data_IF_674204077345
#
_entry.id   IF_674204077345
#
_cell.length_a   1.000
_cell.length_b   1.000
_cell.length_c   1.000
_cell.angle_alpha   90.00
_cell.angle_beta   90.00
_cell.angle_gamma   90.00
#
_symmetry.space_group_name_H-M   'P 1'
#
loop_
_entity.id
_entity.type
_entity.pdbx_description
1 polymer ?
#
# COMPACT_ATOMS: atom_id res chain seq x y z
N UNK A 1 -12.88 -16.14 17.41
CA UNK A 1 -12.90 -14.56 16.98
C UNK A 1 -13.38 -14.19 16.03
N UNK A 2 -14.36 -13.33 15.68
CA UNK A 2 -15.05 -12.63 14.71
C UNK A 2 -14.60 -11.27 13.99
N UNK A 3 -14.44 -11.82 12.68
CA UNK A 3 -13.42 -10.74 11.55
C UNK A 3 -14.46 -9.90 11.70
N UNK A 4 -15.23 -8.27 11.59
CA UNK A 4 -15.85 -8.20 11.30
C UNK A 4 -15.28 -7.12 9.88
N UNK A 5 -15.92 -7.16 8.73
CA UNK A 5 -15.50 -6.20 7.56
C UNK A 5 -16.90 -6.17 6.84
N UNK A 6 -16.37 -4.95 5.40
CA UNK A 6 -17.37 -4.60 4.72
C UNK A 6 -16.72 -5.25 3.29
N UNK A 7 -15.91 -5.83 3.18
CA UNK A 7 -15.34 -6.61 1.98
C UNK A 7 -15.67 -8.07 1.97
N UNK A 8 -15.77 -8.23 0.38
CA UNK A 8 -16.48 -9.76 0.40
C UNK A 8 -15.68 -10.72 1.53
N UNK A 9 -16.14 -11.69 2.39
CA UNK A 9 -15.81 -13.09 2.85
C UNK A 9 -14.84 -13.26 2.40
N UNK A 10 -13.61 -14.19 3.04
CA UNK A 10 -12.46 -14.81 2.76
C UNK A 10 -13.05 -16.05 2.27
N UNK A 11 -12.60 -16.69 1.36
CA UNK A 11 -13.19 -17.80 0.87
C UNK A 11 -12.66 -18.81 1.17
N UNK A 12 -10.69 -18.81 1.37
CA UNK A 12 -9.40 -19.05 2.05
C UNK A 12 -10.00 -19.74 3.55
N UNK A 13 -9.31 -21.22 3.75
CA UNK A 13 -8.97 -22.04 5.32
C UNK A 13 -9.01 -20.69 6.58
N UNK A 14 -9.57 -20.79 7.31
CA UNK A 14 -9.73 -19.96 8.20
C UNK A 14 -9.96 -20.77 9.38
N UNK A 15 -8.66 -20.40 10.98
CA UNK A 15 -8.97 -20.91 11.96
C UNK A 15 -10.20 -21.73 12.54
N UNK A 16 -9.97 -23.01 13.08
CA UNK A 16 -11.49 -23.28 12.91
C UNK A 16 -12.44 -22.35 13.95
N UNK A 17 -11.88 -21.54 14.92
CA UNK A 17 -12.46 -20.89 16.13
C UNK A 17 -12.93 -19.44 15.14
N UNK A 18 -12.55 -18.88 14.12
CA UNK A 18 -12.86 -17.86 13.71
C UNK A 18 -14.43 -17.88 12.22
N UNK A 19 -15.00 -17.05 12.72
CA UNK A 19 -16.11 -16.67 11.57
C UNK A 19 -15.87 -15.05 11.43
N UNK A 20 -16.50 -14.87 10.24
CA UNK A 20 -16.87 -13.37 9.74
C UNK A 20 -18.08 -12.50 9.74
N UNK A 21 -18.18 -12.17 9.80
CA UNK A 21 -19.73 -11.08 10.05
C UNK A 21 -19.27 -9.59 9.33
N UNK A 22 -20.18 -8.99 8.69
CA UNK A 22 -20.27 -7.71 8.09
C UNK A 22 -20.11 -6.43 9.45
N UNK A 23 -19.76 -5.15 9.22
CA UNK A 23 -19.57 -3.99 10.03
C UNK A 23 -20.74 -4.11 11.78
N UNK A 24 -20.16 -3.73 12.22
CA UNK A 24 -20.72 -3.48 13.80
C UNK A 24 -22.27 -2.14 13.27
N UNK A 25 -23.08 -2.72 14.04
CA UNK A 25 -24.25 -1.89 13.81
C UNK A 25 -24.18 -1.12 15.37
N UNK A 26 -23.99 -1.72 16.37
CA UNK A 26 -23.99 -1.44 17.94
C UNK A 26 -23.59 -2.02 19.02
N UNK A 27 -22.87 -1.44 20.01
CA UNK A 27 -21.98 -2.26 20.74
C UNK A 27 -22.69 -2.03 22.03
N UNK A 28 -22.95 -2.88 22.76
CA UNK A 28 -23.98 -2.95 24.16
C UNK A 28 -22.78 -3.49 25.04
N UNK A 29 -23.68 -3.72 26.36
CA UNK A 29 -22.29 -3.93 27.56
C UNK A 29 -21.69 -5.01 27.77
N UNK A 30 -22.12 -5.80 27.51
CA UNK A 30 -21.23 -7.31 26.54
C UNK A 30 -21.18 -8.02 25.66
N UNK A 31 -21.54 -7.10 24.77
CA UNK A 31 -22.02 -7.85 23.60
C UNK A 31 -22.89 -6.81 22.39
N UNK A 32 -22.08 -7.34 21.12
CA UNK A 32 -21.73 -6.98 19.61
C UNK A 32 -22.71 -7.43 18.25
N UNK A 33 -23.46 -6.33 18.14
CA UNK A 33 -24.76 -6.74 17.33
C UNK A 33 -24.28 -6.41 15.54
N UNK A 34 -23.86 -6.96 14.71
CA UNK A 34 -23.57 -6.67 13.48
C UNK A 34 -24.42 -6.44 12.38
N UNK A 35 -24.31 -5.56 11.65
CA UNK A 35 -25.17 -5.58 10.63
C UNK A 35 -25.40 -7.05 9.80
N UNK A 36 -27.25 -6.79 9.99
CA UNK A 36 -27.93 -8.03 9.51
C UNK A 36 -28.83 -8.45 11.12
N UNK A 37 -28.48 -8.03 12.29
CA UNK A 37 -29.16 -8.32 13.11
C UNK A 37 -28.57 -9.52 14.18
N UNK A 38 -27.19 -10.38 13.54
CA UNK A 38 -26.73 -11.45 14.52
C UNK A 38 -26.19 -10.59 16.14
N UNK A 39 -25.84 -10.99 16.74
CA UNK A 39 -25.24 -10.59 18.28
C UNK A 39 -24.53 -11.81 18.93
N UNK A 40 -23.35 -11.24 19.57
CA UNK A 40 -22.02 -12.20 19.67
C UNK A 40 -22.10 -11.45 21.19
N UNK A 41 -21.64 -12.21 22.42
CA UNK A 41 -21.19 -11.99 23.51
C UNK A 41 -19.47 -11.79 23.30
N UNK A 42 -19.12 -10.60 23.68
CA UNK A 42 -18.15 -10.56 23.37
C UNK A 42 -17.01 -9.66 24.97
N UNK A 43 -15.62 -10.29 25.09
CA UNK A 43 -15.11 -9.82 25.95
C UNK A 43 -14.02 -8.52 25.51
N UNK A 44 -13.58 -8.67 24.28
CA UNK A 44 -13.22 -7.47 23.96
C UNK A 44 -13.15 -7.11 22.11
N UNK A 45 -12.41 -5.85 21.58
CA UNK A 45 -13.00 -5.49 20.73
C UNK A 45 -11.36 -4.69 20.17
N UNK A 46 -10.67 -4.98 18.96
CA UNK A 46 -9.76 -4.96 18.44
C UNK A 46 -10.53 -4.11 16.82
N UNK A 47 -9.54 -2.68 17.29
CA UNK A 47 -10.28 -1.54 16.07
C UNK A 47 -8.73 -1.89 14.98
N UNK A 48 -8.90 -2.75 14.27
CA UNK A 48 -7.72 -2.97 13.09
C UNK A 48 -8.23 -2.04 11.87
N UNK A 49 -8.82 -0.46 12.01
CA UNK A 49 -9.07 0.32 10.92
C UNK A 49 -8.41 0.81 10.40
N UNK A 50 -6.72 0.83 10.36
CA UNK A 50 -5.97 1.95 9.99
C UNK A 50 -5.18 2.65 9.92
N UNK A 51 -4.54 3.31 9.94
CA UNK A 51 -3.95 5.18 10.20
C UNK A 51 -4.08 5.66 9.38
N UNK A 52 -3.88 7.39 10.19
CA UNK A 52 -4.29 8.62 9.29
C UNK A 52 -2.27 9.19 9.23
N UNK A 53 -2.40 9.38 7.77
CA UNK A 53 -1.42 10.02 7.50
C UNK A 53 -1.53 11.75 8.57
N UNK A 54 -0.23 11.68 9.21
CA UNK A 54 -0.45 12.60 10.56
C UNK A 54 1.61 13.23 10.48
N UNK A 55 1.92 14.46 9.95
CA UNK A 55 3.09 14.85 10.01
C UNK A 55 2.91 16.34 11.37
N UNK A 56 2.92 16.22 12.68
CA UNK A 56 2.60 17.41 12.94
C UNK A 56 3.90 18.50 13.40
N UNK A 57 5.14 17.96 12.77
CA UNK A 57 6.47 18.73 12.57
C UNK A 57 6.57 19.66 10.96
N UNK A 58 5.58 19.52 10.20
CA UNK A 58 6.06 20.19 9.23
C UNK A 58 4.94 21.61 9.55
N UNK A 59 5.47 22.38 8.85
CA UNK A 59 5.05 24.09 8.94
C UNK A 59 4.33 24.17 7.38
N UNK A 60 2.67 24.70 8.23
CA UNK A 60 1.63 24.85 7.21
C UNK A 60 2.12 25.22 5.52
N UNK A 61 3.32 26.41 5.87
CA UNK A 61 4.27 26.69 4.46
C UNK A 61 4.55 26.00 3.52
N UNK A 62 4.95 24.36 3.97
CA UNK A 62 5.29 23.40 3.28
C UNK A 62 4.06 23.05 2.19
N UNK A 63 2.48 23.76 2.40
CA UNK A 63 1.09 22.99 1.59
C UNK A 63 0.92 22.35 1.53
N UNK A 64 1.63 20.57 2.24
CA UNK A 64 0.82 19.62 2.38
C UNK A 64 -0.19 19.50 2.93
N UNK A 65 -0.99 18.86 2.25
CA UNK A 65 -2.66 18.46 2.03
C UNK A 65 -2.62 16.86 2.91
N UNK A 66 -3.33 17.56 4.07
CA UNK A 66 -3.84 15.91 5.08
C UNK A 66 -5.50 15.80 4.69
N UNK A 67 -5.63 14.32 4.36
CA UNK A 67 -7.21 14.08 4.50
C UNK A 67 -7.52 12.77 4.25
N UNK A 68 -8.60 12.50 4.99
CA UNK A 68 -8.97 10.71 4.91
C UNK A 68 -7.68 9.71 4.53
N UNK A 69 -6.73 9.50 4.97
CA UNK A 69 -5.66 8.78 4.55
C UNK A 69 -4.93 9.11 3.23
N UNK A 70 -5.02 10.32 2.60
CA UNK A 70 -4.28 11.38 1.53
C UNK A 70 -3.56 11.78 1.95
N UNK A 71 -2.30 11.82 1.16
CA UNK A 71 -1.04 13.32 1.43
C UNK A 71 -1.03 13.89 -0.16
N UNK A 72 -1.18 15.09 -0.18
CA UNK A 72 -0.75 16.08 -1.67
C UNK A 72 0.08 16.81 -1.44
N UNK A 73 0.23 17.71 -2.19
CA UNK A 73 0.65 17.20 -3.81
C UNK A 73 2.01 16.76 -3.95
N UNK A 74 1.57 15.10 -3.91
CA UNK A 74 3.27 14.45 -4.00
C UNK A 74 3.68 13.72 -5.68
N UNK A 75 4.70 14.21 -6.39
CA UNK A 75 4.89 13.54 -7.41
C UNK A 75 5.59 12.39 -7.07
N UNK A 76 4.82 11.26 -7.98
CA UNK A 76 5.41 9.61 -7.75
C UNK A 76 5.41 9.56 -6.43
N UNK A 77 4.13 9.79 -5.53
CA UNK A 77 4.21 9.53 -4.21
C UNK A 77 5.15 9.81 -3.01
N UNK A 78 6.15 10.40 -3.56
CA UNK A 78 7.51 10.79 -3.45
C UNK A 78 8.12 12.29 -2.75
N UNK A 79 7.99 13.07 -3.88
CA UNK A 79 8.76 14.59 -4.31
C UNK A 79 7.61 15.15 -3.95
N UNK A 80 7.28 16.47 -2.95
CA UNK A 80 6.76 17.30 -2.91
C UNK A 80 6.56 18.31 -3.76
N UNK A 81 5.61 18.41 -4.42
CA UNK A 81 6.03 19.02 -5.92
C UNK A 81 6.24 20.60 -5.44
N UNK A 82 6.02 21.39 -4.67
CA UNK A 82 6.03 22.70 -4.34
C UNK A 82 7.50 22.80 -3.92
N UNK A 83 7.86 22.08 -2.95
CA UNK A 83 9.26 22.15 -2.16
C UNK A 83 10.00 20.73 -2.54
N UNK A 84 10.43 20.33 -3.93
CA UNK A 84 10.83 18.71 -4.16
C UNK A 84 12.27 18.01 -3.41
N UNK A 85 12.66 19.17 -3.20
CA UNK A 85 14.28 18.80 -1.76
C UNK A 85 13.29 18.37 -0.60
N UNK A 86 12.05 18.53 -0.33
CA UNK A 86 11.05 17.45 0.95
C UNK A 86 10.60 16.32 -0.08
N UNK A 87 11.21 15.66 0.20
CA UNK A 87 10.77 13.74 0.22
C UNK A 87 9.82 13.36 1.00
N UNK A 88 8.82 12.80 0.93
CA UNK A 88 8.00 11.76 2.27
C UNK A 88 7.93 10.58 1.68
N UNK A 89 8.38 10.31 2.89
CA UNK A 89 9.02 8.44 2.53
C UNK A 89 7.57 7.62 3.17
N UNK A 90 7.51 6.85 2.48
CA UNK A 90 6.84 5.76 2.72
C UNK A 90 4.99 5.43 2.85
N UNK A 91 4.92 6.32 1.72
CA UNK A 91 3.63 6.60 1.70
C UNK A 91 2.87 5.61 0.65
N UNK A 92 3.44 5.34 -0.16
CA UNK A 92 2.93 4.11 -1.20
C UNK A 92 2.33 2.87 -0.11
N UNK A 93 1.43 2.02 -0.38
CA UNK A 93 0.23 1.14 0.60
C UNK A 93 0.24 -0.20 -0.60
N UNK A 94 0.48 -1.38 -0.01
CA UNK A 94 0.30 -2.43 -0.51
C UNK A 94 1.22 -3.13 -1.83
N UNK A 95 2.55 -2.32 -1.46
CA UNK A 95 3.62 -2.65 -1.63
C UNK A 95 4.47 -4.14 -1.51
N UNK A 96 5.48 -4.41 -2.01
CA UNK A 96 6.66 -5.06 -1.50
C UNK A 96 7.72 -3.86 -1.08
N UNK A 97 7.60 -3.68 0.41
CA UNK A 97 7.81 -2.08 0.72
C UNK A 97 9.94 -1.75 0.77
N UNK A 98 10.84 -2.80 1.04
CA UNK A 98 11.81 -2.64 1.35
C UNK A 98 12.31 -2.29 -0.36
N UNK A 99 12.08 -3.48 -1.38
CA UNK A 99 12.98 -3.03 -2.21
C UNK A 99 12.28 -1.56 -3.21
N UNK A 100 10.89 -1.17 -3.35
CA UNK A 100 10.03 -0.12 -3.51
C UNK A 100 10.54 1.11 -2.96
N UNK A 101 10.78 1.32 -1.63
CA UNK A 101 11.05 2.23 -1.38
C UNK A 101 13.28 2.68 -1.25
N UNK A 102 13.46 1.40 -1.64
CA UNK A 102 14.93 1.46 -1.99
C UNK A 102 15.32 2.43 -3.14
N UNK A 103 14.11 2.17 -3.97
CA UNK A 103 14.21 2.72 -5.37
C UNK A 103 13.94 4.21 -4.80
N UNK A 104 13.03 4.66 -4.71
CA UNK A 104 12.62 5.59 -4.19
C UNK A 104 13.59 6.48 -3.57
N UNK A 105 14.71 5.69 -2.77
CA UNK A 105 15.97 6.30 -2.26
C UNK A 105 17.23 6.91 -3.08
N UNK A 106 16.89 5.62 -4.08
CA UNK A 106 18.47 6.38 -5.17
C UNK A 106 17.72 7.08 -6.18
N UNK A 107 16.29 7.41 -6.36
CA UNK A 107 16.58 8.45 -7.40
C UNK A 107 16.08 9.66 -6.65
N UNK A 108 15.21 9.75 -4.91
CA UNK A 108 15.37 11.37 -4.32
C UNK A 108 17.05 11.44 -4.30
N UNK A 109 18.07 11.31 -3.85
CA UNK A 109 19.55 11.02 -3.96
C UNK A 109 19.89 11.65 -5.37
N UNK A 110 19.45 10.69 -6.42
CA UNK A 110 19.97 11.36 -7.32
C UNK A 110 19.70 12.39 -8.01
N UNK A 111 18.40 12.99 -8.20
CA UNK A 111 18.33 14.62 -7.97
C UNK A 111 18.51 15.33 -6.90
N UNK A 112 18.81 15.03 -5.43
CA UNK A 112 18.79 15.70 -4.44
C UNK A 112 20.58 16.26 -5.16
N UNK A 113 21.47 15.31 -5.78
CA UNK A 113 22.70 15.45 -6.39
C UNK A 113 22.52 16.32 -7.81
N UNK A 114 21.63 16.49 -8.18
CA UNK A 114 21.97 17.01 -9.57
C UNK A 114 21.83 16.21 -11.13
N UNK A 115 21.67 14.91 -10.38
CA UNK A 115 21.72 14.09 -11.63
C UNK A 115 21.30 13.44 -12.48
N UNK A 116 19.88 13.65 -12.01
CA UNK A 116 18.41 14.00 -12.64
C UNK A 116 17.86 15.01 -12.84
N UNK A 117 17.19 15.96 -13.68
CA UNK A 117 16.29 16.66 -13.49
C UNK A 117 14.80 16.11 -12.99
N UNK A 118 13.79 16.91 -12.17
CA UNK A 118 12.14 16.70 -12.43
C UNK A 118 11.09 17.19 -13.53
N UNK A 119 10.41 17.03 -13.58
CA UNK A 119 9.71 17.41 -14.86
C UNK A 119 9.00 18.79 -14.17
N UNK A 120 8.84 19.54 -14.95
CA UNK A 120 7.95 20.97 -13.96
C UNK A 120 6.92 20.83 -13.35
N UNK A 121 6.50 21.84 -12.46
CA UNK A 121 5.67 21.67 -11.47
C UNK A 121 4.08 21.40 -12.08
N UNK A 122 4.25 22.19 -13.47
CA UNK A 122 3.00 21.50 -14.16
C UNK A 122 2.75 20.15 -14.61
N UNK A 123 3.64 19.95 -15.37
CA UNK A 123 3.69 18.02 -15.58
C UNK A 123 3.90 17.17 -14.44
N UNK A 124 4.23 17.80 -13.32
CA UNK A 124 4.00 16.79 -11.83
C UNK A 124 2.83 16.77 -11.71
N UNK A 125 2.29 17.90 -11.54
CA UNK A 125 0.75 18.13 -11.17
C UNK A 125 0.14 17.60 -11.71
N UNK A 126 -0.11 17.51 -13.32
CA UNK A 126 -1.00 16.99 -14.16
C UNK A 126 -0.76 15.32 -14.28
N UNK A 127 0.71 14.53 -14.04
CA UNK A 127 0.80 13.33 -13.70
C UNK A 127 0.12 12.70 -12.80
N UNK A 128 0.21 13.68 -11.28
CA UNK A 128 0.00 13.09 -9.79
C UNK A 128 -2.17 13.23 -9.98
N UNK A 129 -2.41 14.28 -10.57
CA UNK A 129 -4.17 14.21 -11.06
C UNK A 129 -4.78 13.56 -12.50
N UNK A 130 -3.93 12.91 -13.11
CA UNK A 130 -4.39 11.62 -13.76
C UNK A 130 -3.99 10.50 -13.06
N UNK A 131 -2.85 10.19 -12.35
CA UNK A 131 -2.93 8.84 -11.48
C UNK A 131 -4.24 8.87 -10.38
N UNK A 132 -4.45 9.96 -9.83
CA UNK A 132 -5.53 9.85 -8.95
C UNK A 132 -7.30 9.77 -9.54
N UNK A 133 -6.91 10.45 -10.47
CA UNK A 133 -8.28 10.30 -12.15
C UNK A 133 -8.76 8.88 -11.91
N UNK A 134 -7.72 8.28 -12.57
CA UNK A 134 -7.76 6.78 -12.89
C UNK A 134 -7.46 5.96 -11.69
N UNK A 135 -7.28 6.21 -9.81
CA UNK A 135 -7.43 5.59 -9.08
C UNK A 135 -9.65 5.69 -8.94
N UNK A 136 -9.81 6.63 -9.05
CA UNK A 136 -11.17 7.28 -8.47
C UNK A 136 -12.06 5.92 -10.12
N UNK A 137 -11.86 5.98 -11.39
CA UNK A 137 -12.25 5.41 -12.21
C UNK A 137 -12.08 3.84 -12.10
N UNK A 138 -11.52 3.48 -11.28
CA UNK A 138 -10.95 1.87 -11.13
C UNK A 138 -11.81 2.01 -10.02
N UNK A 139 -12.68 2.96 -9.48
CA UNK A 139 -13.62 2.53 -8.05
C UNK A 139 -12.85 2.73 -6.81
N UNK A 140 -11.42 3.01 -6.64
CA UNK A 140 -10.93 3.49 -5.43
C UNK A 140 -12.17 4.55 -4.39
N UNK A 141 -11.75 4.67 -3.51
CA UNK A 141 -12.22 5.82 -2.69
C UNK A 141 -11.04 7.25 -2.40
N UNK A 142 -11.53 8.37 -2.53
CA UNK A 142 -10.11 9.11 -2.35
C UNK A 142 -9.26 8.72 -0.98
N UNK A 143 -9.39 8.15 -0.01
CA UNK A 143 -8.74 7.60 1.05
C UNK A 143 -7.48 6.32 0.27
N UNK A 144 -7.76 5.67 -0.65
CA UNK A 144 -6.97 4.72 -1.57
C UNK A 144 -6.06 5.52 -2.45
N UNK A 145 -5.86 6.81 -2.12
CA UNK A 145 -4.92 8.26 -3.20
C UNK A 145 -3.57 6.87 -3.39
N UNK A 146 -2.86 6.18 -2.84
CA UNK A 146 -1.73 6.03 -2.39
C UNK A 146 -1.50 3.88 -2.39
N UNK A 147 -2.86 3.17 -2.32
CA UNK A 147 -2.86 2.36 -2.89
C UNK A 147 -2.14 1.24 -4.35
N UNK A 148 -1.16 0.32 -3.88
CA UNK A 148 -0.74 0.25 -5.47
C UNK A 148 -0.81 -1.65 -5.48
N UNK A 149 -2.31 -2.08 -5.62
CA UNK A 149 -2.89 -3.33 -6.33
C UNK A 149 -1.69 -4.00 -6.84
N UNK A 150 -1.72 -4.83 -6.92
CA UNK A 150 -1.01 -6.07 -7.90
C UNK A 150 -0.08 -5.47 -8.67
N UNK A 151 -0.17 -5.03 -10.53
CA UNK A 151 0.57 -4.53 -11.22
C UNK A 151 1.27 -2.96 -10.58
N UNK A 152 0.21 -2.53 -10.31
CA UNK A 152 0.30 -0.97 -9.96
C UNK A 152 1.19 -0.75 -9.39
N UNK A 153 2.01 -1.34 -8.52
CA UNK A 153 3.32 -1.11 -7.83
C UNK A 153 4.58 -0.88 -8.46
N UNK A 154 4.34 -1.88 -9.71
CA UNK A 154 5.98 -2.09 -10.98
C UNK A 154 5.59 -1.47 -11.18
N UNK A 155 4.36 -1.06 -11.85
CA UNK A 155 4.34 0.10 -12.66
C UNK A 155 5.33 1.14 -12.23
N UNK A 156 4.42 1.98 -10.90
CA UNK A 156 5.49 2.84 -9.87
C UNK A 156 6.82 2.75 -9.85
N UNK A 157 6.97 1.11 -10.01
CA UNK A 157 8.72 0.87 -9.66
C UNK A 157 9.29 1.36 -11.05
N UNK A 158 8.45 1.08 -12.21
CA UNK A 158 8.98 1.86 -13.61
C UNK A 158 9.45 2.81 -13.85
N UNK A 159 8.39 3.52 -13.23
CA UNK A 159 8.04 5.13 -13.36
C UNK A 159 9.18 5.69 -12.57
N UNK A 160 9.47 5.22 -11.46
CA UNK A 160 10.64 5.75 -10.72
C UNK A 160 11.95 4.98 -11.13
N UNK A 161 12.14 4.34 -11.34
CA UNK A 161 13.61 3.85 -12.81
C UNK A 161 13.64 4.75 -13.65
N UNK A 162 12.64 4.45 -14.32
CA UNK A 162 13.04 5.58 -15.77
C UNK A 162 12.84 6.97 -15.25
N UNK A 163 12.45 7.88 -14.29
CA UNK A 163 13.14 9.21 -13.88
C UNK A 163 14.38 8.97 -13.37
N UNK A 164 14.67 7.73 -12.93
CA UNK A 164 15.92 7.94 -11.80
C UNK A 164 17.06 7.44 -13.04
N UNK A 165 16.94 7.56 -14.11
CA UNK A 165 17.45 6.37 -14.86
C UNK A 165 18.52 5.26 -14.34
N UNK A 166 17.72 4.47 -13.35
CA UNK A 166 18.64 3.10 -12.62
C UNK A 166 17.60 1.96 -13.45
N UNK A 167 18.56 0.85 -13.14
CA UNK A 167 17.67 -0.46 -13.34
C UNK A 167 16.59 -0.59 -12.72
N UNK A 168 15.03 -1.16 -13.06
CA UNK A 168 13.85 -1.79 -12.26
C UNK A 168 14.35 -2.55 -11.40
N UNK A 169 13.08 -3.02 -10.65
CA UNK A 169 13.91 -3.88 -9.34
C UNK A 169 13.85 -5.91 -10.22
N UNK A 170 14.38 -6.61 -9.82
CA UNK A 170 15.07 -7.49 -10.93
C UNK A 170 13.51 -8.52 -10.87
N UNK A 171 13.36 -9.42 -12.52
CA UNK A 171 12.32 -10.05 -12.57
C UNK A 171 11.97 -10.62 -11.33
N UNK A 172 12.73 -11.35 -10.78
CA UNK A 172 12.88 -12.54 -9.36
C UNK A 172 11.95 -11.99 -8.28
N UNK A 173 12.50 -10.72 -7.95
CA UNK A 173 11.53 -9.87 -6.90
C UNK A 173 10.09 -10.12 -7.24
N UNK A 174 9.71 -9.36 -8.45
CA UNK A 174 8.04 -9.56 -8.94
C UNK A 174 7.65 -10.85 -8.60
N UNK A 175 8.13 -11.48 -9.13
CA UNK A 175 7.65 -13.20 -9.81
C UNK A 175 7.65 -13.82 -8.19
N UNK A 176 8.30 -13.43 -7.33
CA UNK A 176 8.29 -14.44 -5.94
C UNK A 176 7.15 -13.52 -5.13
N UNK A 177 7.14 -11.92 -5.26
CA UNK A 177 6.18 -11.43 -4.89
C UNK A 177 4.34 -11.79 -4.98
N UNK A 178 4.34 -12.03 -6.05
CA UNK A 178 3.05 -12.76 -7.24
C UNK A 178 2.59 -14.06 -6.56
N UNK A 179 3.89 -14.70 -6.57
CA UNK A 179 3.97 -15.74 -6.12
C UNK A 179 3.46 -16.16 -4.53
N UNK A 180 3.81 -15.28 -3.94
CA UNK A 180 3.81 -15.55 -2.36
C UNK A 180 2.70 -15.10 -1.82
N UNK A 181 2.36 -13.48 -2.60
CA UNK A 181 0.58 -13.34 -2.61
C UNK A 181 -0.26 -13.90 -3.16
N UNK A 182 -0.36 -15.07 -4.05
CA UNK A 182 -1.23 -15.93 -4.70
C UNK A 182 -1.36 -17.05 -3.38
N UNK A 183 -0.25 -17.52 -2.89
CA UNK A 183 -0.22 -18.79 -1.96
C UNK A 183 -0.58 -18.09 -0.96
N UNK A 184 -0.75 -17.18 -0.30
CA UNK A 184 -1.52 -16.27 0.95
C UNK A 184 -2.90 -16.31 0.59
N UNK A 185 -3.55 -16.04 -0.68
CA UNK A 185 -4.38 -16.09 -0.91
C UNK A 185 -5.59 -17.10 -0.83
N UNK A 186 -4.49 -18.28 -1.10
CA UNK A 186 -4.87 -20.08 -0.87
C UNK A 186 -5.62 -20.14 0.18
N UNK A 187 -4.08 -19.85 1.01
CA UNK A 187 -4.39 -20.37 2.39
C UNK A 187 -3.41 -19.58 3.30
N UNK A 188 -4.26 -18.24 4.41
CA UNK A 188 -4.12 -17.55 5.71
C UNK A 188 -2.78 -18.06 6.85
N UNK A 189 -3.33 -19.85 6.64
CA UNK A 189 -2.88 -19.99 7.84
C UNK A 189 -1.32 -20.86 7.57
N UNK A 190 -1.05 -21.70 6.62
CA UNK A 190 0.06 -22.14 6.20
C UNK A 190 1.21 -21.58 5.47
N UNK A 191 0.62 -20.51 4.78
CA UNK A 191 1.89 -20.10 3.18
C UNK A 191 3.02 -19.55 4.11
N UNK A 192 3.32 -19.21 5.23
CA UNK A 192 4.57 -18.68 5.86
C UNK A 192 5.52 -19.76 6.02
N UNK A 193 5.28 -21.06 6.11
CA UNK A 193 5.74 -22.30 5.95
C UNK A 193 6.26 -23.07 4.90
N UNK A 194 6.06 -21.92 3.85
CA UNK A 194 6.90 -22.43 2.64
C UNK A 194 8.20 -21.30 2.34
N UNK A 195 9.05 -21.94 2.39
CA UNK A 195 10.49 -21.04 2.40
C UNK A 195 11.06 -21.25 0.67
N UNK A 196 11.55 -20.12 0.65
CA UNK A 196 12.19 -19.83 -1.18
C UNK A 196 13.80 -19.62 -1.06
N UNK A 197 14.59 -20.06 -1.92
CA UNK A 197 15.92 -19.76 -2.05
C UNK A 197 15.84 -18.86 -3.39
N UNK A 198 16.60 -17.83 -3.91
CA UNK A 198 17.14 -17.22 -5.26
C UNK A 198 17.62 -18.13 -5.84
N UNK A 199 17.44 -18.05 -7.11
CA UNK A 199 18.67 -19.09 -7.94
C UNK A 199 19.47 -17.73 -8.70
N UNK A 200 18.71 -16.97 -9.28
CA UNK A 200 19.66 -15.50 -10.16
C UNK A 200 17.97 -14.66 -9.95
N UNK A 201 18.45 -13.43 -10.76
CA UNK A 201 17.85 -12.00 -10.92
C UNK A 201 16.71 -12.65 -11.75
N UNK A 202 16.60 -13.65 -12.21
CA UNK A 202 15.17 -14.01 -12.67
C UNK A 202 14.19 -14.91 -12.02
N UNK A 203 14.44 -16.20 -11.07
CA UNK A 203 14.05 -17.02 -11.27
C UNK A 203 14.18 -17.68 -9.23
N UNK A 204 13.32 -18.30 -9.13
CA UNK A 204 13.43 -18.81 -7.36
C UNK A 204 12.88 -19.94 -7.60
N UNK A 205 13.40 -21.11 -6.03
CA UNK A 205 12.69 -22.42 -6.27
C UNK A 205 11.97 -21.90 -4.79
N UNK A 206 11.16 -23.11 -4.70
CA UNK A 206 10.50 -23.57 -3.26
C UNK A 206 11.79 -24.34 -2.81
N UNK A 207 11.93 -24.50 -1.34
CA UNK A 207 12.74 -25.34 -0.44
C UNK A 207 11.41 -25.86 0.56
N UNK A 208 12.36 -26.94 0.78
CA UNK A 208 11.95 -27.69 2.62
C UNK A 208 12.25 -26.61 3.34
#
# INVERSE_FOLDING_TARGET
VILSHNTPPKTCPLPENTWQEKGIESVGESSVTFIGGKKYECDAIIICTGYLYHYPFLDPSCNVKFGDQHISPLYLHTFLIDYPTLGIWAVPKLIVPFPIYDQQAKVFLKFLKGQIELPSPEEMRAEMEKDFTRRLEAGFKPRHAHLMPGEWQWEFDDALSKLGEIDPLPPVVRNLFRHVHHLRTLDVIHYKDINFNLIDSETFKQVD
#
